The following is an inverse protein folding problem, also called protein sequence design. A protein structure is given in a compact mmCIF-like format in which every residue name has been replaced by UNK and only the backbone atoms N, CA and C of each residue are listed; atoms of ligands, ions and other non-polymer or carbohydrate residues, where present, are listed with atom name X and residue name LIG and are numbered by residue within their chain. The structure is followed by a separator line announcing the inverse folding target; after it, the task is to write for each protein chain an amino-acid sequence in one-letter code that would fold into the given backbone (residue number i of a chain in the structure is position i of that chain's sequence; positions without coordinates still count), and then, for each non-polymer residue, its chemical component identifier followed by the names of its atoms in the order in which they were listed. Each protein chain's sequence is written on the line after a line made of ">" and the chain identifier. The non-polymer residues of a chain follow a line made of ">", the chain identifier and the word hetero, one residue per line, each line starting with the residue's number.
data_IF_419231136357
#
_entry.id   IF_419231136357
#
_cell.length_a   1.000
_cell.length_b   1.000
_cell.length_c   1.000
_cell.angle_alpha   90.00
_cell.angle_beta   90.00
_cell.angle_gamma   90.00
#
_symmetry.space_group_name_H-M   'P 1'
#
loop_
_entity.id
_entity.type
_entity.pdbx_description
1 polymer ?
#
# COMPACT_ATOMS: atom_id res chain seq x y z
N UNK A 1 -26.81 -11.39 -2.41
CA UNK A 1 -28.50 -10.55 -2.23
C UNK A 1 -27.70 -9.10 -1.87
N UNK A 2 -27.42 -8.13 -2.81
CA UNK A 2 -27.04 -6.60 -2.53
C UNK A 2 -27.57 -6.14 -1.23
N UNK A 3 -27.16 -5.96 -0.06
CA UNK A 3 -28.09 -4.99 0.64
C UNK A 3 -28.01 -3.48 0.41
N UNK A 4 -29.26 -3.61 -0.18
CA UNK A 4 -29.63 -1.83 -0.46
C UNK A 4 -29.85 -1.20 0.64
N UNK A 5 -29.27 -0.31 0.97
CA UNK A 5 -28.73 0.40 1.82
C UNK A 5 -29.87 1.20 1.97
N UNK A 6 -30.43 1.28 2.84
CA UNK A 6 -31.97 2.27 2.72
C UNK A 6 -31.81 3.46 2.77
N UNK A 7 -32.11 4.89 2.15
CA UNK A 7 -31.48 5.92 2.10
C UNK A 7 -32.05 6.89 3.15
N UNK A 8 -30.83 7.08 4.13
CA UNK A 8 -31.43 7.92 5.10
C UNK A 8 -32.44 9.08 4.68
N UNK A 9 -33.59 9.46 5.24
CA UNK A 9 -34.38 10.59 4.94
C UNK A 9 -34.24 11.60 5.91
N UNK A 10 -34.44 12.75 5.63
CA UNK A 10 -34.29 14.12 6.57
C UNK A 10 -36.28 13.98 7.19
N UNK A 11 -36.27 14.51 8.80
CA UNK A 11 -37.17 15.27 9.12
C UNK A 11 -38.10 15.58 7.85
N UNK A 12 -39.35 15.65 8.39
CA UNK A 12 -40.56 16.27 7.54
C UNK A 12 -40.02 18.47 7.59
N UNK A 13 -39.57 18.38 8.75
CA UNK A 13 -39.25 19.69 9.54
C UNK A 13 -37.94 20.38 8.77
N UNK A 14 -37.24 19.21 8.50
CA UNK A 14 -35.66 19.68 7.87
C UNK A 14 -35.84 19.83 6.40
N UNK A 15 -36.81 18.95 5.70
CA UNK A 15 -36.85 18.89 4.07
C UNK A 15 -37.54 20.27 3.57
N UNK A 16 -38.75 20.60 4.99
CA UNK A 16 -39.57 21.98 4.30
C UNK A 16 -38.98 22.97 4.67
N UNK A 17 -37.38 22.99 5.48
CA UNK A 17 -36.67 24.10 5.28
C UNK A 17 -35.66 24.19 4.28
N UNK A 18 -35.12 22.60 4.03
CA UNK A 18 -34.71 22.56 2.82
C UNK A 18 -35.39 22.62 1.42
N UNK A 19 -36.43 22.91 1.28
CA UNK A 19 -37.80 23.30 0.21
C UNK A 19 -37.74 24.59 0.30
N UNK A 20 -38.13 25.31 0.97
CA UNK A 20 -37.81 26.64 1.11
C UNK A 20 -36.81 27.66 0.76
N UNK A 21 -35.60 26.23 1.29
CA UNK A 21 -33.92 27.24 1.09
C UNK A 21 -33.85 27.36 -0.19
N UNK A 22 -34.02 26.17 -1.22
CA UNK A 22 -33.88 25.93 -2.48
C UNK A 22 -35.00 26.56 -3.49
N UNK A 23 -36.26 27.36 -2.95
CA UNK A 23 -37.16 27.85 -3.94
C UNK A 23 -36.44 29.23 -3.96
N UNK A 24 -36.18 29.62 -2.58
CA UNK A 24 -35.19 30.69 -2.50
C UNK A 24 -34.02 30.98 -3.69
N UNK A 25 -33.22 30.06 -3.65
CA UNK A 25 -32.20 29.87 -4.33
C UNK A 25 -32.61 29.89 -6.10
N UNK A 26 -34.01 30.08 -6.48
CA UNK A 26 -34.42 29.92 -7.59
C UNK A 26 -35.08 28.85 -8.32
N UNK A 27 -35.47 27.74 -7.42
CA UNK A 27 -35.44 25.97 -8.01
C UNK A 27 -37.54 25.81 -8.10
N UNK A 28 -37.69 25.18 -8.97
CA UNK A 28 -38.93 25.40 -9.09
C UNK A 28 -39.40 24.27 -8.54
N UNK A 29 -40.84 24.18 -7.77
CA UNK A 29 -41.82 22.90 -7.04
C UNK A 29 -42.33 22.12 -8.53
N UNK A 30 -42.04 21.19 -8.38
CA UNK A 30 -42.69 20.43 -9.69
C UNK A 30 -44.13 19.75 -8.85
N UNK A 31 -45.11 19.63 -10.03
CA UNK A 31 -46.45 18.65 -9.64
C UNK A 31 -46.08 17.19 -9.25
N UNK A 32 -44.49 17.03 -9.37
CA UNK A 32 -44.43 15.33 -9.34
C UNK A 32 -44.26 14.75 -7.40
N UNK A 33 -44.44 13.71 -7.26
CA UNK A 33 -43.73 13.46 -6.06
C UNK A 33 -42.70 12.47 -6.36
N UNK A 34 -41.81 12.53 -5.17
CA UNK A 34 -40.81 11.15 -4.78
C UNK A 34 -40.84 10.01 -5.41
N UNK A 35 -40.52 9.30 -6.20
CA UNK A 35 -41.16 7.89 -6.22
C UNK A 35 -40.49 7.13 -4.91
N UNK A 36 -39.68 7.52 -4.12
CA UNK A 36 -39.06 6.29 -2.73
C UNK A 36 -40.42 6.39 -1.80
N UNK A 37 -40.60 5.02 -1.62
CA UNK A 37 -41.41 5.10 -0.51
C UNK A 37 -41.59 5.58 0.88
N UNK A 38 -42.74 5.75 1.27
CA UNK A 38 -43.33 6.79 2.42
C UNK A 38 -42.45 8.22 2.47
N UNK A 39 -41.67 8.78 1.18
CA UNK A 39 -41.48 9.70 1.09
C UNK A 39 -42.44 11.06 0.73
N UNK A 40 -43.13 10.43 -0.33
CA UNK A 40 -44.40 11.57 -1.23
C UNK A 40 -43.63 13.04 -1.19
N UNK A 41 -42.49 13.72 -1.30
CA UNK A 41 -41.94 14.87 -1.00
C UNK A 41 -42.32 15.50 -2.56
N UNK A 42 -42.68 16.45 -2.68
CA UNK A 42 -43.20 17.35 -3.64
C UNK A 42 -40.93 16.85 -4.67
N UNK A 43 -40.88 17.19 -5.88
CA UNK A 43 -39.79 17.25 -6.50
C UNK A 43 -39.25 18.77 -6.57
N UNK A 44 -38.22 19.46 -6.71
CA UNK A 44 -37.88 20.69 -6.96
C UNK A 44 -36.73 20.58 -8.31
N UNK A 45 -37.19 21.06 -9.07
CA UNK A 45 -36.56 21.73 -10.50
C UNK A 45 -35.49 22.25 -10.46
N UNK A 46 -33.99 22.67 -10.74
CA UNK A 46 -33.34 23.62 -10.76
C UNK A 46 -33.04 23.89 -12.35
N UNK A 47 -32.43 25.69 -12.69
CA UNK A 47 -32.60 25.94 -14.15
C UNK A 47 -31.61 25.30 -15.04
N UNK A 48 -30.93 23.79 -14.74
CA UNK A 48 -30.46 23.25 -15.46
C UNK A 48 -31.21 22.36 -15.86
N UNK A 49 -32.16 21.87 -15.55
CA UNK A 49 -33.65 20.68 -15.64
C UNK A 49 -33.16 19.59 -14.46
N UNK A 50 -32.11 19.49 -13.72
CA UNK A 50 -32.14 18.44 -12.89
C UNK A 50 -33.68 18.38 -11.46
N UNK A 51 -33.80 17.32 -11.03
CA UNK A 51 -34.78 17.10 -10.09
C UNK A 51 -34.51 16.65 -9.13
N UNK A 52 -34.78 17.31 -8.03
CA UNK A 52 -34.30 16.68 -6.43
C UNK A 52 -35.33 16.30 -5.20
N UNK A 53 -35.33 15.64 -4.62
CA UNK A 53 -35.99 15.44 -3.28
C UNK A 53 -35.05 16.04 -2.41
N UNK A 54 -36.00 17.01 -1.50
CA UNK A 54 -35.36 17.84 -0.32
C UNK A 54 -35.34 16.86 0.53
N UNK A 55 -36.30 15.58 0.66
CA UNK A 55 -36.06 15.08 1.95
C UNK A 55 -35.08 13.46 1.73
N UNK A 56 -35.10 13.02 0.69
CA UNK A 56 -33.99 11.78 0.58
C UNK A 56 -33.05 12.58 0.16
N UNK A 57 -32.79 13.86 -0.29
CA UNK A 57 -31.55 14.52 -0.66
C UNK A 57 -31.04 13.96 -1.67
N UNK A 58 -31.69 13.20 -2.83
CA UNK A 58 -31.43 12.29 -3.76
C UNK A 58 -31.88 13.32 -5.37
N UNK A 59 -31.24 13.50 -6.15
CA UNK A 59 -31.65 12.98 -7.57
C UNK A 59 -32.31 12.54 -8.07
N UNK A 60 -33.59 12.68 -8.65
CA UNK A 60 -34.56 11.94 -9.35
C UNK A 60 -34.03 12.56 -10.97
N UNK A 61 -34.10 11.40 -11.90
CA UNK A 61 -33.74 11.25 -13.13
C UNK A 61 -35.11 10.64 -14.39
N UNK A 62 -35.41 11.12 -15.11
CA UNK A 62 -36.93 10.58 -15.70
C UNK A 62 -36.29 9.13 -16.39
N UNK A 63 -37.26 8.27 -16.83
CA UNK A 63 -36.85 7.09 -17.23
C UNK A 63 -35.90 7.20 -18.21
N UNK A 64 -36.32 8.41 -19.51
CA UNK A 64 -35.60 9.06 -20.62
C UNK A 64 -34.62 9.04 -19.95
N UNK A 65 -33.66 9.95 -19.36
CA UNK A 65 -32.70 10.89 -19.23
C UNK A 65 -31.90 9.28 -18.48
N UNK A 66 -32.92 8.40 -17.36
CA UNK A 66 -31.49 7.33 -17.28
C UNK A 66 -31.42 6.54 -18.77
N UNK A 67 -31.92 5.72 -19.20
CA UNK A 67 -31.61 5.17 -20.48
C UNK A 67 -30.27 6.02 -21.67
N UNK A 68 -30.94 7.19 -21.59
CA UNK A 68 -29.86 7.77 -22.23
C UNK A 68 -28.46 7.95 -21.65
N UNK A 69 -28.38 8.25 -20.21
CA UNK A 69 -27.26 8.35 -19.39
C UNK A 69 -26.72 6.97 -19.81
N UNK A 70 -27.16 5.86 -19.13
CA UNK A 70 -26.88 4.26 -19.41
C UNK A 70 -25.99 3.98 -20.89
N UNK A 71 -26.98 4.73 -21.78
CA UNK A 71 -26.50 3.90 -23.58
C UNK A 71 -24.90 5.15 -23.97
N UNK A 72 -25.08 6.38 -22.99
CA UNK A 72 -24.02 7.23 -23.05
C UNK A 72 -22.16 7.04 -22.45
N UNK A 73 -23.05 5.87 -21.05
CA UNK A 73 -22.23 5.25 -20.16
C UNK A 73 -21.95 3.84 -21.12
N UNK A 74 -22.35 3.50 -21.75
CA UNK A 74 -22.32 1.79 -22.60
C UNK A 74 -21.42 2.48 -23.50
N UNK A 75 -21.58 3.61 -24.03
CA UNK A 75 -20.27 3.87 -25.24
C UNK A 75 -18.99 4.28 -24.75
N UNK A 76 -18.79 5.16 -23.46
CA UNK A 76 -17.92 5.81 -23.09
C UNK A 76 -16.97 4.39 -22.64
N UNK A 77 -17.63 3.89 -22.06
CA UNK A 77 -16.61 2.11 -21.16
C UNK A 77 -16.20 1.54 -22.52
N UNK A 78 -17.18 1.30 -23.70
CA UNK A 78 -17.07 0.63 -25.03
C UNK A 78 -15.42 1.50 -25.69
N UNK A 79 -15.58 2.59 -25.60
CA UNK A 79 -14.34 3.51 -26.09
C UNK A 79 -13.45 3.56 -25.02
N UNK A 80 -13.40 3.31 -23.98
CA UNK A 80 -12.32 3.04 -23.10
C UNK A 80 -11.79 2.02 -23.24
N UNK A 81 -12.20 0.95 -23.16
CA UNK A 81 -11.90 -0.62 -23.34
C UNK A 81 -11.45 -0.81 -24.64
N UNK A 82 -11.74 0.17 -25.65
CA UNK A 82 -10.69 0.03 -27.13
C UNK A 82 -10.24 0.69 -26.96
N UNK A 83 -9.19 1.83 -26.21
CA UNK A 83 -8.06 2.57 -26.40
C UNK A 83 -6.88 1.63 -25.32
N UNK A 84 -7.46 0.99 -24.72
CA UNK A 84 -6.78 0.14 -23.50
C UNK A 84 -6.32 -1.07 -24.38
N UNK A 85 -7.38 -2.12 -25.13
CA UNK A 85 -7.31 -3.44 -25.97
C UNK A 85 -6.40 -2.33 -27.14
N UNK A 86 -5.98 -1.57 -27.52
CA UNK A 86 -5.41 -0.65 -28.60
C UNK A 86 -3.56 -0.53 -27.85
N UNK A 87 -3.77 -0.19 -26.82
CA UNK A 87 -2.46 -0.05 -26.25
C UNK A 87 -1.51 -1.04 -25.60
N UNK A 88 -2.32 -2.29 -25.26
CA UNK A 88 -2.02 -3.56 -24.57
C UNK A 88 -0.75 -3.98 -25.13
N UNK A 89 -0.53 -3.87 -26.77
CA UNK A 89 0.61 -4.27 -27.57
C UNK A 89 2.16 -3.79 -26.67
N UNK A 90 1.92 -2.62 -26.69
CA UNK A 90 2.78 -1.51 -26.06
C UNK A 90 3.07 -1.75 -24.61
N UNK A 91 2.02 -1.51 -24.00
CA UNK A 91 2.42 -1.72 -22.12
C UNK A 91 3.08 -3.57 -22.52
N UNK A 92 2.57 -4.13 -22.95
CA UNK A 92 3.12 -5.55 -22.59
C UNK A 92 4.82 -5.74 -22.62
N UNK A 93 5.19 -4.99 -24.26
CA UNK A 93 6.28 -4.23 -24.75
C UNK A 93 7.46 -3.84 -23.84
N UNK A 94 6.67 -2.81 -23.34
CA UNK A 94 7.36 -1.95 -22.07
C UNK A 94 7.74 -3.05 -20.44
N UNK A 95 6.60 -3.79 -20.71
CA UNK A 95 7.04 -4.68 -19.47
C UNK A 95 8.32 -5.64 -19.51
N UNK A 96 8.33 -5.94 -20.87
CA UNK A 96 9.19 -7.51 -20.94
C UNK A 96 10.81 -6.29 -21.24
N UNK A 97 10.29 -5.28 -21.65
CA UNK A 97 11.49 -4.40 -21.85
C UNK A 97 11.97 -4.29 -20.29
N UNK A 98 11.35 -3.60 -19.32
CA UNK A 98 11.70 -3.43 -18.03
C UNK A 98 12.29 -5.21 -17.27
N UNK A 99 11.89 -5.61 -17.78
CA UNK A 99 12.20 -7.33 -16.87
C UNK A 99 13.26 -7.65 -17.38
N UNK A 100 13.85 -7.16 -18.50
CA UNK A 100 15.06 -7.63 -19.25
C UNK A 100 16.06 -6.45 -18.48
N UNK A 101 15.58 -5.04 -18.71
CA UNK A 101 16.77 -4.41 -17.51
C UNK A 101 17.25 -4.84 -16.04
N UNK A 102 15.84 -5.16 -15.63
CA UNK A 102 16.22 -5.94 -14.47
C UNK A 102 17.23 -7.02 -14.07
N UNK A 103 16.93 -7.87 -14.68
CA UNK A 103 17.87 -9.39 -15.06
C UNK A 103 19.43 -8.98 -15.26
N UNK A 104 19.16 -7.38 -16.60
CA UNK A 104 20.70 -7.33 -16.62
C UNK A 104 21.33 -6.49 -15.32
N UNK A 105 20.79 -5.77 -14.69
CA UNK A 105 21.23 -5.47 -13.46
C UNK A 105 21.27 -5.75 -12.49
N UNK A 106 20.56 -7.09 -11.99
CA UNK A 106 20.83 -7.92 -10.98
C UNK A 106 22.42 -8.58 -11.74
N UNK A 107 22.34 -8.88 -12.44
CA UNK A 107 23.59 -9.89 -12.80
C UNK A 107 24.97 -8.93 -13.15
N UNK A 108 24.58 -7.82 -12.96
CA UNK A 108 25.84 -6.91 -13.06
C UNK A 108 26.33 -7.07 -11.48
N UNK A 109 25.07 -6.51 -10.80
CA UNK A 109 25.17 -6.34 -9.16
C UNK A 109 25.97 -7.79 -8.44
N UNK A 110 25.55 -9.10 -9.22
CA UNK A 110 26.34 -10.02 -8.64
C UNK A 110 27.38 -10.44 -9.04
N UNK A 111 28.30 -9.83 -10.19
CA UNK A 111 29.28 -9.58 -10.92
C UNK A 111 30.01 -9.07 -9.88
N UNK A 112 29.71 -8.00 -9.59
CA UNK A 112 30.31 -6.60 -8.57
C UNK A 112 30.62 -7.36 -7.30
N UNK A 113 29.69 -8.38 -6.80
CA UNK A 113 30.01 -8.60 -5.74
C UNK A 113 30.88 -10.05 -5.32
N UNK A 114 30.62 -10.34 -6.24
CA UNK A 114 31.96 -11.89 -6.80
C UNK A 114 33.06 -10.72 -7.00
N UNK A 115 33.65 -9.74 -7.73
CA UNK A 115 34.68 -9.38 -7.59
C UNK A 115 35.08 -8.17 -6.43
N UNK A 116 34.18 -7.96 -5.09
CA UNK A 116 34.13 -6.92 -4.08
C UNK A 116 35.03 -8.13 -2.97
N UNK A 117 34.48 -9.82 -2.89
CA UNK A 117 34.68 -10.97 -2.30
C UNK A 117 36.09 -11.00 -2.58
N UNK A 118 36.70 -11.20 -3.82
CA UNK A 118 37.66 -11.54 -4.10
C UNK A 118 38.71 -10.55 -3.97
N UNK A 119 38.55 -9.33 -3.93
CA UNK A 119 39.71 -8.29 -3.79
C UNK A 119 40.12 -7.96 -2.36
N UNK A 120 38.65 -8.77 -1.39
CA UNK A 120 38.34 -8.89 0.41
C UNK A 120 39.07 -9.82 0.56
N UNK A 121 39.12 -11.34 0.19
CA UNK A 121 39.93 -11.95 -0.04
C UNK A 121 41.37 -12.06 0.06
N UNK A 122 41.82 -11.55 -1.17
CA UNK A 122 43.19 -10.83 -1.54
C UNK A 122 43.89 -9.54 -0.49
N UNK A 123 43.33 -8.96 -0.18
CA UNK A 123 43.38 -7.93 1.07
C UNK A 123 43.67 -8.44 2.36
N UNK A 124 41.96 -9.93 2.81
CA UNK A 124 42.42 -10.25 4.02
C UNK A 124 44.06 -11.75 4.10
N UNK A 125 44.10 -11.85 3.29
CA UNK A 125 45.36 -12.65 2.62
C UNK A 125 46.99 -11.80 2.95
N UNK A 126 47.18 -10.47 2.13
CA UNK A 126 47.93 -9.47 2.27
C UNK A 126 48.11 -8.88 3.87
N UNK A 127 46.81 -8.96 4.88
CA UNK A 127 47.20 -8.72 6.02
C UNK A 127 47.71 -10.07 6.71
N UNK A 128 47.11 -11.29 6.94
CA UNK A 128 47.74 -12.28 7.36
C UNK A 128 49.45 -12.68 7.11
N UNK A 129 49.84 -12.25 5.93
CA UNK A 129 51.17 -12.50 5.54
C UNK A 129 51.77 -12.06 6.55
N UNK A 130 51.22 -9.82 6.69
CA UNK A 130 51.78 -9.25 7.15
C UNK A 130 51.88 -9.47 8.59
N UNK A 131 50.76 -10.19 9.43
CA UNK A 131 50.81 -11.04 10.56
C UNK A 131 51.78 -11.95 11.10
N UNK A 132 51.94 -12.75 9.98
CA UNK A 132 52.60 -13.61 10.47
C UNK A 132 54.32 -13.39 10.20
N UNK A 133 54.58 -11.74 10.67
CA UNK A 133 56.11 -11.50 10.68
C UNK A 133 56.46 -10.52 11.79
N UNK A 134 55.20 -10.76 13.03
CA UNK A 134 55.56 -10.47 14.52
C UNK A 134 54.78 -11.48 15.33
N UNK A 135 55.02 -12.23 15.76
CA UNK A 135 54.54 -12.78 17.10
C UNK A 135 56.18 -13.97 17.53
N UNK A 136 57.39 -12.81 17.56
CA UNK A 136 57.86 -13.68 19.41
C UNK A 136 57.55 -12.35 19.96
N UNK A 137 56.20 -12.21 20.74
CA UNK A 137 56.88 -11.75 22.39
C UNK A 137 55.68 -12.59 23.36
N UNK A 138 56.03 -13.03 24.32
CA UNK A 138 55.32 -13.52 25.67
C UNK A 138 54.04 -12.63 26.24
N UNK A 139 53.16 -13.41 26.90
CA UNK A 139 52.56 -13.27 28.37
C UNK A 139 51.10 -13.48 28.08
N UNK A 140 50.90 -13.79 29.44
CA UNK A 140 49.32 -14.39 29.62
C UNK A 140 48.63 -13.20 30.82
N UNK A 141 47.71 -13.84 31.55
CA UNK A 141 46.26 -13.36 30.82
C UNK A 141 45.10 -12.46 31.85
N UNK A 142 44.72 -11.67 30.63
CA UNK A 142 43.63 -10.70 31.64
C UNK A 142 42.10 -11.25 31.40
N UNK A 143 41.16 -11.80 31.57
CA UNK A 143 40.14 -12.44 31.18
C UNK A 143 38.95 -11.05 30.69
N UNK A 144 38.98 -9.90 31.29
CA UNK A 144 37.96 -8.93 31.46
C UNK A 144 38.13 -7.89 29.96
N UNK A 145 39.88 -7.98 29.30
CA UNK A 145 39.77 -7.23 27.93
C UNK A 145 39.09 -8.27 26.80
N UNK A 146 39.50 -9.66 27.11
CA UNK A 146 39.08 -10.69 26.37
C UNK A 146 37.73 -10.84 25.92
N UNK A 147 36.80 -10.81 26.89
CA UNK A 147 35.22 -10.59 27.35
C UNK A 147 34.61 -9.42 27.12
N UNK A 148 35.48 -8.12 27.15
CA UNK A 148 35.04 -7.13 26.78
C UNK A 148 35.10 -6.76 24.96
N UNK A 149 36.07 -7.48 24.31
CA UNK A 149 36.55 -7.42 23.02
C UNK A 149 35.65 -8.37 22.31
N UNK A 150 35.31 -9.64 23.02
CA UNK A 150 33.98 -10.48 23.10
C UNK A 150 32.90 -9.44 22.70
N UNK A 151 32.63 -9.31 23.66
CA UNK A 151 31.21 -8.16 23.92
C UNK A 151 30.97 -7.34 22.81
N UNK A 152 32.17 -6.35 22.54
CA UNK A 152 31.76 -5.45 21.51
C UNK A 152 31.70 -6.12 20.02
N UNK A 153 32.51 -7.01 19.88
CA UNK A 153 32.39 -7.65 18.25
C UNK A 153 30.88 -8.66 18.11
N UNK A 154 30.83 -8.94 19.19
CA UNK A 154 28.81 -9.97 19.54
C UNK A 154 28.24 -8.82 19.26
N UNK A 155 28.20 -7.88 19.77
CA UNK A 155 27.08 -6.71 19.53
C UNK A 155 27.57 -5.69 17.89
N UNK A 156 28.68 -5.95 17.91
CA UNK A 156 28.66 -5.14 16.09
C UNK A 156 28.41 -6.08 15.45
N UNK A 157 28.23 -7.64 14.98
CA UNK A 157 27.90 -8.19 14.59
C UNK A 157 25.93 -8.55 14.61
N UNK A 158 25.81 -8.32 15.87
CA UNK A 158 24.45 -8.07 16.31
C UNK A 158 23.97 -7.00 14.99
N UNK A 159 24.25 -5.47 15.39
CA UNK A 159 23.84 -4.95 14.19
C UNK A 159 24.00 -5.03 12.69
N UNK A 160 25.29 -5.53 12.75
CA UNK A 160 25.40 -5.73 10.97
C UNK A 160 24.17 -6.59 10.73
N UNK A 161 23.67 -7.56 11.73
CA UNK A 161 22.64 -8.43 11.12
C UNK A 161 21.25 -7.56 10.94
N UNK A 162 20.85 -7.09 12.12
CA UNK A 162 20.04 -5.91 12.42
C UNK A 162 19.87 -5.49 11.26
N UNK A 163 20.87 -4.38 10.49
CA UNK A 163 21.10 -4.03 9.40
C UNK A 163 20.58 -4.48 8.30
N UNK A 164 21.02 -5.58 7.72
CA UNK A 164 20.46 -6.58 6.61
C UNK A 164 19.67 -7.03 6.81
N UNK A 165 18.82 -7.19 8.00
CA UNK A 165 17.38 -7.43 8.62
C UNK A 165 16.49 -6.40 7.57
N UNK A 166 17.03 -5.40 7.91
CA UNK A 166 16.33 -3.93 8.21
C UNK A 166 16.36 -4.04 6.56
N UNK A 167 17.28 -3.82 5.49
CA UNK A 167 17.79 -3.50 4.43
C UNK A 167 16.58 -4.76 3.41
N UNK A 168 17.01 -6.07 4.19
CA UNK A 168 15.94 -7.25 3.27
C UNK A 168 14.53 -7.06 3.36
N UNK A 169 14.01 -5.77 4.32
CA UNK A 169 12.47 -5.66 4.36
C UNK A 169 12.21 -4.52 3.81
N UNK A 170 11.88 -5.38 2.16
CA UNK A 170 11.46 -3.80 1.43
C UNK A 170 9.83 -4.06 1.89
N UNK A 171 9.54 -3.18 1.50
CA UNK A 171 7.99 -2.74 1.78
C UNK A 171 6.81 -3.74 1.37
N UNK A 172 7.07 -4.54 0.46
CA UNK A 172 5.81 -5.39 -0.21
C UNK A 172 5.77 -7.11 0.28
N UNK A 173 6.41 -7.27 1.26
CA UNK A 173 6.36 -8.87 1.91
C UNK A 173 5.83 -8.64 3.66
N UNK A 174 4.53 -7.90 3.52
CA UNK A 174 4.62 -8.06 5.15
C UNK A 174 3.91 -9.09 5.55
N UNK A 175 2.87 -9.82 5.06
CA UNK A 175 2.29 -10.94 5.96
C UNK A 175 2.93 -11.97 6.54
N UNK A 176 4.17 -12.82 5.40
CA UNK A 176 5.19 -13.68 6.11
C UNK A 176 5.72 -13.52 7.19
N UNK A 177 6.31 -12.16 6.96
CA UNK A 177 7.29 -11.68 7.72
C UNK A 177 6.91 -11.44 9.01
N UNK A 178 5.69 -10.63 9.52
CA UNK A 178 5.04 -10.74 10.38
C UNK A 178 5.08 -12.09 11.49
N UNK A 179 4.72 -13.41 10.60
CA UNK A 179 4.65 -14.08 11.20
C UNK A 179 6.05 -14.61 11.58
N UNK A 180 6.89 -14.59 10.87
CA UNK A 180 8.36 -14.55 11.39
C UNK A 180 8.97 -13.95 12.59
N UNK A 181 8.47 -13.04 12.78
CA UNK A 181 8.97 -11.65 13.45
C UNK A 181 8.38 -12.30 15.04
N UNK A 182 6.79 -12.63 14.78
CA UNK A 182 6.22 -13.32 16.19
C UNK A 182 6.43 -14.62 16.52
N UNK A 183 6.97 -15.18 15.69
CA UNK A 183 7.69 -16.65 16.07
C UNK A 183 8.98 -16.22 16.61
N UNK A 184 9.29 -15.66 16.58
CA UNK A 184 11.43 -15.04 17.04
C UNK A 184 11.03 -14.22 18.37
N UNK A 185 9.82 -13.41 18.48
CA UNK A 185 9.58 -13.22 19.69
C UNK A 185 8.92 -13.66 20.65
N UNK A 186 8.15 -15.21 19.97
CA UNK A 186 8.02 -15.65 21.11
C UNK A 186 9.24 -16.88 21.70
N UNK A 187 10.10 -17.75 20.87
CA UNK A 187 11.65 -17.89 20.89
C UNK A 187 12.11 -17.49 22.03
N UNK A 188 12.59 -15.95 21.86
CA UNK A 188 13.18 -15.24 22.80
C UNK A 188 12.25 -14.90 23.69
N UNK A 189 10.88 -14.86 24.14
CA UNK A 189 10.21 -14.97 25.48
C UNK A 189 10.29 -15.92 26.10
N UNK A 190 10.35 -17.67 25.69
CA UNK A 190 10.42 -18.65 26.22
C UNK A 190 12.27 -18.44 26.84
N UNK A 191 13.11 -18.32 25.98
CA UNK A 191 13.94 -18.36 26.32
C UNK A 191 14.66 -17.32 27.22
N UNK A 192 14.01 -16.68 28.11
CA UNK A 192 14.21 -15.30 29.07
C UNK A 192 13.16 -15.94 29.92
N UNK A 193 12.08 -16.68 29.55
CA UNK A 193 11.59 -17.73 30.92
C UNK A 193 12.45 -18.62 31.44
N UNK A 194 13.66 -19.35 30.56
CA UNK A 194 13.99 -20.11 30.87
C UNK A 194 15.51 -19.74 31.55
N UNK A 195 15.73 -18.58 31.78
CA UNK A 195 16.70 -18.06 32.13
C UNK A 195 16.44 -17.29 33.90
N UNK A 196 14.98 -17.85 34.48
CA UNK A 196 14.07 -17.12 35.55
C UNK A 196 14.04 -17.96 36.43
N UNK A 197 14.50 -18.92 35.97
CA UNK A 197 14.67 -20.21 37.10
C UNK A 197 15.65 -20.82 37.39
#
# INVERSE_FOLDING_TARGET
>A
METAVAPIKRSRDEASRVLGEKMLQGWTMLGASCPVEDCYTPLLRNKQGKMLCARCDQFVISEEEAIKQAEQKAEEDSRVVKKEAANEPYQEEERRHRIEQRFHLEEQARQAKQMLTLEQAHNHQAINLKVKRKNVTTLSPNSDVEVNTIRRQTLAALYEKMVVLTDALSPNDHCERLISVSKALREIAEAAHLLKE
#
